data_IF_814086451434
#
_entry.id   IF_814086451434
#
_cell.length_a   1.000
_cell.length_b   1.000
_cell.length_c   1.000
_cell.angle_alpha   90.00
_cell.angle_beta   90.00
_cell.angle_gamma   90.00
#
_symmetry.space_group_name_H-M   'P 1'
#
loop_
_entity.id
_entity.type
_entity.pdbx_description
1 polymer ?
#
# COMPACT_ATOMS: atom_id res chain seq x y z
N UNK A 1 10.72 2.29 -4.63
CA UNK A 1 9.39 2.24 -3.96
C UNK A 1 9.70 2.07 -2.46
N UNK A 2 9.36 3.42 -2.09
CA UNK A 2 8.92 3.60 -0.41
C UNK A 2 7.80 3.12 -0.09
N UNK A 3 7.71 2.18 0.55
CA UNK A 3 6.01 2.41 0.93
C UNK A 3 6.14 2.25 3.17
N UNK A 4 5.28 3.17 2.85
CA UNK A 4 5.46 3.50 4.50
C UNK A 4 4.12 3.49 5.04
N UNK A 5 3.71 1.82 6.38
CA UNK A 5 2.47 2.18 7.11
C UNK A 5 2.62 2.93 8.06
N UNK A 6 1.69 3.87 8.25
CA UNK A 6 1.48 4.41 9.31
C UNK A 6 0.23 4.91 9.77
N UNK A 7 0.07 4.66 10.87
CA UNK A 7 -1.30 4.83 12.01
C UNK A 7 -1.61 6.53 11.79
N UNK A 8 -2.73 6.96 11.21
CA UNK A 8 -3.08 8.21 11.06
C UNK A 8 -3.98 8.37 12.36
N UNK A 9 -3.78 8.86 13.33
CA UNK A 9 -4.48 9.36 14.56
C UNK A 9 -5.74 10.73 13.86
N UNK A 10 -5.36 11.29 13.05
CA UNK A 10 -5.98 12.29 12.56
C UNK A 10 -7.35 12.29 12.15
N UNK A 11 -7.85 10.92 11.88
CA UNK A 11 -9.02 10.41 11.27
C UNK A 11 -9.73 9.44 11.90
N UNK A 12 -10.97 9.65 12.62
CA UNK A 12 -11.48 8.38 13.30
C UNK A 12 -12.13 7.26 12.48
N UNK A 13 -12.38 7.81 11.31
CA UNK A 13 -13.00 6.48 10.38
C UNK A 13 -11.81 6.14 9.66
N UNK A 14 -10.70 6.36 9.83
CA UNK A 14 -9.51 5.83 9.01
C UNK A 14 -8.54 5.89 9.68
N UNK A 15 -8.19 5.40 10.48
CA UNK A 15 -6.74 5.52 11.80
C UNK A 15 -5.35 4.60 10.89
N UNK A 16 -5.80 4.12 9.70
CA UNK A 16 -4.47 3.51 8.95
C UNK A 16 -4.01 4.17 7.92
N UNK A 17 -2.76 4.61 7.40
CA UNK A 17 -2.56 4.95 6.05
C UNK A 17 -1.15 4.38 5.35
N UNK A 18 -1.33 3.97 3.87
CA UNK A 18 -0.37 3.50 3.64
C UNK A 18 0.42 4.40 2.39
N UNK A 19 1.33 5.10 2.91
CA UNK A 19 2.14 6.30 1.76
C UNK A 19 3.09 5.26 0.66
N UNK A 20 2.69 5.39 -0.36
CA UNK A 20 3.54 4.89 -1.30
C UNK A 20 4.31 5.85 -2.43
N UNK A 21 5.40 6.09 -2.01
CA UNK A 21 5.93 7.20 -2.83
C UNK A 21 4.87 8.57 -2.71
N UNK A 22 4.49 8.84 -3.68
CA UNK A 22 3.77 10.29 -3.59
C UNK A 22 2.33 9.96 -3.77
N UNK A 23 1.88 8.56 -3.43
CA UNK A 23 0.35 7.91 -2.96
C UNK A 23 -0.01 7.81 -1.85
N UNK A 24 -0.87 8.31 -1.18
CA UNK A 24 -1.50 7.99 0.44
C UNK A 24 -2.92 7.50 -0.06
N UNK A 25 -2.90 6.10 0.79
CA UNK A 25 -3.94 5.45 0.73
C UNK A 25 -4.45 4.96 1.89
N UNK A 26 -5.55 5.79 2.92
CA UNK A 26 -6.16 5.49 4.14
C UNK A 26 -7.33 4.34 4.15
N UNK A 27 -6.87 3.52 4.90
CA UNK A 27 -7.61 2.58 5.76
C UNK A 27 -8.35 2.16 6.40
N UNK A 28 -9.14 2.04 6.85
CA UNK A 28 -9.83 1.79 8.24
C UNK A 28 -9.00 0.71 8.92
N UNK A 29 -8.59 -0.69 8.53
CA UNK A 29 -8.38 -1.20 9.29
C UNK A 29 -6.42 -1.22 9.25
N UNK A 30 -5.79 -1.55 10.58
CA UNK A 30 -4.16 -2.09 9.78
C UNK A 30 -4.00 -3.96 9.03
N UNK A 31 -5.05 -4.42 8.73
CA UNK A 31 -4.99 -5.66 8.20
C UNK A 31 -5.19 -4.95 6.95
N UNK A 32 -6.09 -4.44 6.44
CA UNK A 32 -6.58 -4.10 5.23
C UNK A 32 -4.95 -3.25 4.44
N UNK A 33 -4.52 -2.46 5.75
CA UNK A 33 -3.56 -1.70 5.47
C UNK A 33 -2.17 -2.57 4.94
N UNK A 34 -1.90 -3.51 5.80
CA UNK A 34 -1.32 -4.69 5.69
C UNK A 34 -1.27 -5.40 4.58
N UNK A 35 -2.77 -6.23 3.86
CA UNK A 35 -2.68 -6.37 3.49
C UNK A 35 -2.52 -6.02 1.89
N UNK A 36 -2.95 -4.95 1.61
CA UNK A 36 -2.64 -4.10 0.60
C UNK A 36 -0.76 -4.23 0.11
N UNK A 37 -0.10 -3.66 1.17
CA UNK A 37 1.24 -3.62 1.30
C UNK A 37 1.49 -5.01 0.70
N UNK A 38 1.42 -6.42 0.90
CA UNK A 38 1.63 -7.10 0.90
C UNK A 38 1.01 -7.92 -0.43
N UNK A 39 -0.35 -7.41 -0.99
CA UNK A 39 0.04 -7.85 -2.31
C UNK A 39 0.98 -6.82 -3.34
N UNK A 40 1.68 -5.50 -3.02
CA UNK A 40 1.89 -4.71 -3.75
C UNK A 40 3.48 -4.98 -3.53
N UNK A 41 3.98 -5.56 -2.59
CA UNK A 41 4.93 -6.46 -2.33
C UNK A 41 5.09 -7.67 -3.24
N UNK A 42 4.01 -8.77 -3.24
CA UNK A 42 4.12 -9.41 -3.85
C UNK A 42 3.98 -9.40 -5.55
N UNK A 43 3.34 -8.47 -5.90
CA UNK A 43 3.17 -7.90 -7.53
C UNK A 43 4.96 -7.33 -7.49
N UNK A 44 5.38 -6.47 -7.23
CA UNK A 44 7.36 -5.99 -7.08
C UNK A 44 7.74 -6.72 -7.16
N UNK A 45 7.86 -8.44 -6.04
CA UNK A 45 8.69 -9.25 -6.33
C UNK A 45 8.22 -10.45 -7.04
N UNK A 46 6.92 -10.51 -7.53
CA UNK A 46 6.47 -11.74 -8.32
C UNK A 46 7.27 -11.61 -10.39
N UNK A 47 7.91 -12.29 -10.66
CA UNK A 47 8.74 -12.38 -11.85
C UNK A 47 7.75 -12.14 -13.13
N UNK A 48 6.82 -11.90 -13.57
CA UNK A 48 6.25 -11.35 -13.76
C UNK A 48 7.39 -10.56 -14.52
N UNK A 49 6.97 -10.56 -16.13
CA UNK A 49 8.26 -9.47 -17.36
C UNK A 49 6.79 -8.35 -16.95
N UNK A 50 6.94 -7.28 -16.86
CA UNK A 50 6.21 -6.25 -17.95
C UNK A 50 6.11 -6.74 -19.12
N UNK A 51 5.07 -7.13 -19.63
CA UNK A 51 4.93 -7.09 -20.91
C UNK A 51 4.46 -5.60 -21.71
N UNK A 52 5.76 -5.23 -22.24
CA UNK A 52 5.24 -4.48 -23.07
C UNK A 52 4.12 -4.62 -24.00
N UNK A 53 3.55 -3.88 -23.79
CA UNK A 53 2.36 -3.72 -24.66
C UNK A 53 3.37 -3.21 -25.94
N UNK A 54 3.17 -3.86 -27.18
CA UNK A 54 3.65 -3.16 -28.72
C UNK A 54 2.80 -2.59 -29.10
#
# INVERSE_FOLDING_TARGET
MKIIVSASAHKPGCPWQVQLDQHVVSFRSEAEARAFVDTLQQRLRAPHPLKQVG
#
